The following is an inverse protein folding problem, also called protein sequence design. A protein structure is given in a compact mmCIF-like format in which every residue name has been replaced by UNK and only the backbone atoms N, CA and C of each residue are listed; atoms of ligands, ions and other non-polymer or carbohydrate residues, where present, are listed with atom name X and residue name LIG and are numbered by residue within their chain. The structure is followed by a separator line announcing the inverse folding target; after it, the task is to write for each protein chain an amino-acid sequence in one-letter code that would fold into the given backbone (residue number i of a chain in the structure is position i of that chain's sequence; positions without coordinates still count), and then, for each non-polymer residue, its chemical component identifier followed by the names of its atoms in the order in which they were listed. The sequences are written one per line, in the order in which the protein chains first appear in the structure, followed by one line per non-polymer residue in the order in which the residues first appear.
data_IF_502034003181
#
_entry.id   IF_502034003181
#
_cell.length_a   1.000
_cell.length_b   1.000
_cell.length_c   1.000
_cell.angle_alpha   90.00
_cell.angle_beta   90.00
_cell.angle_gamma   90.00
#
_symmetry.space_group_name_H-M   'P 1'
#
loop_
_entity.id
_entity.type
_entity.pdbx_description
1 polymer ?
#
# COMPACT_ATOMS: atom_id res chain seq x y z
N UNK A 1 7.05 23.75 -4.44
CA UNK A 1 5.41 23.46 -4.02
C UNK A 1 4.88 22.18 -3.20
N UNK A 2 3.91 21.71 -2.00
CA UNK A 2 3.84 20.40 -1.71
C UNK A 2 2.74 20.10 -2.60
N UNK A 3 3.11 18.76 -3.20
CA UNK A 3 1.70 18.17 -3.92
C UNK A 3 0.17 18.31 -2.91
N UNK A 4 -0.61 18.69 -3.28
CA UNK A 4 -2.04 18.20 -2.66
C UNK A 4 -2.73 16.94 -2.97
N UNK A 5 -3.56 16.19 -2.53
CA UNK A 5 -4.07 14.85 -3.52
C UNK A 5 -4.94 15.74 -4.50
N UNK A 6 -5.73 16.58 -4.55
CA UNK A 6 -6.03 16.89 -6.00
C UNK A 6 -5.70 17.29 -6.77
N UNK A 7 -4.15 17.66 -6.76
CA UNK A 7 -3.01 17.59 -7.77
C UNK A 7 -2.70 16.29 -8.54
N UNK A 8 -2.45 15.43 -7.29
CA UNK A 8 -2.05 13.78 -7.35
C UNK A 8 -3.23 13.30 -8.36
N UNK A 9 -5.38 13.32 -8.09
CA UNK A 9 -5.84 13.27 -8.17
C UNK A 9 -5.86 13.38 -10.10
N UNK A 10 -5.64 14.47 -9.95
CA UNK A 10 -5.78 15.37 -11.46
C UNK A 10 -4.60 14.68 -12.53
N UNK A 11 -3.22 14.17 -12.19
CA UNK A 11 -2.42 13.40 -12.63
C UNK A 11 -2.77 12.31 -12.53
N UNK A 12 -3.36 11.44 -12.07
CA UNK A 12 -2.98 9.56 -11.86
C UNK A 12 -4.79 9.65 -12.94
N UNK A 13 -5.26 10.95 -12.95
CA UNK A 13 -6.49 10.72 -13.90
C UNK A 13 -6.10 10.76 -15.33
N UNK A 14 -5.03 11.40 -15.62
CA UNK A 14 -4.81 11.24 -16.94
C UNK A 14 -3.50 10.24 -17.22
N UNK A 15 -2.83 9.56 -16.31
CA UNK A 15 -1.99 8.82 -16.74
C UNK A 15 -2.08 7.14 -16.00
N UNK A 16 -3.41 7.02 -15.32
CA UNK A 16 -3.47 5.43 -15.31
C UNK A 16 -4.84 5.44 -16.34
N UNK A 17 -5.19 4.18 -17.01
CA UNK A 17 -6.44 3.44 -17.29
C UNK A 17 -7.60 3.90 -16.65
N UNK A 18 -9.16 3.69 -17.39
CA UNK A 18 -9.97 3.95 -16.80
C UNK A 18 -10.38 3.02 -14.89
N UNK A 19 -10.16 1.76 -15.65
CA UNK A 19 -9.88 1.15 -14.47
C UNK A 19 -9.43 0.85 -13.25
N UNK A 20 -8.20 1.38 -13.68
CA UNK A 20 -7.08 1.70 -12.72
C UNK A 20 -7.46 3.09 -11.60
N UNK A 21 -7.59 4.06 -12.34
CA UNK A 21 -8.17 5.60 -11.75
C UNK A 21 -9.41 5.23 -10.75
N UNK A 22 -10.20 4.37 -11.27
CA UNK A 22 -11.45 4.00 -10.43
C UNK A 22 -11.16 3.12 -9.65
N UNK A 23 -10.48 1.98 -9.38
CA UNK A 23 -9.97 1.40 -8.58
C UNK A 23 -9.26 2.93 -7.20
N UNK A 24 -8.13 3.63 -7.85
CA UNK A 24 -7.38 4.51 -6.89
C UNK A 24 -8.84 5.17 -6.14
N UNK A 25 -9.77 5.41 -6.67
CA UNK A 25 -10.32 6.25 -6.13
C UNK A 25 -11.17 5.59 -4.64
N UNK A 26 -11.85 4.36 -4.91
CA UNK A 26 -12.31 3.66 -3.77
C UNK A 26 -11.37 3.34 -3.09
N UNK A 27 -10.12 3.18 -3.29
CA UNK A 27 -8.94 2.87 -2.66
C UNK A 27 -8.76 4.63 -1.39
N UNK A 28 -9.07 5.60 -1.90
CA UNK A 28 -8.96 7.48 -1.33
C UNK A 28 -10.31 6.82 -0.60
N UNK A 29 -11.22 6.76 -1.37
CA UNK A 29 -12.50 6.55 -0.06
C UNK A 29 -12.26 6.00 1.15
N UNK A 30 -11.80 4.79 0.79
CA UNK A 30 -11.92 4.13 2.18
C UNK A 30 -10.63 4.53 3.20
N UNK A 31 -9.78 4.84 2.50
CA UNK A 31 -8.43 5.09 3.14
C UNK A 31 -8.67 6.39 4.37
N UNK A 32 -9.36 7.64 3.32
CA UNK A 32 -10.21 8.47 4.27
C UNK A 32 -10.79 8.13 5.37
N UNK A 33 -11.98 7.20 4.98
CA UNK A 33 -12.67 6.33 6.07
C UNK A 33 -12.34 6.46 7.40
N UNK A 34 -10.59 5.14 6.80
CA UNK A 34 -10.75 4.57 7.74
C UNK A 34 -9.92 5.53 8.99
N UNK A 35 -8.69 6.07 8.04
CA UNK A 35 -8.33 7.44 8.73
C UNK A 35 -8.64 8.21 9.64
N UNK A 36 -10.24 8.88 9.21
CA UNK A 36 -10.70 9.19 10.67
C UNK A 36 -11.31 8.57 11.53
N UNK A 37 -11.79 6.97 11.51
CA UNK A 37 -11.67 6.38 12.32
C UNK A 37 -11.02 6.20 13.93
N UNK A 38 -9.89 5.99 12.45
CA UNK A 38 -8.64 5.60 13.31
C UNK A 38 -8.11 6.92 14.07
N UNK A 39 -8.17 8.18 13.88
CA UNK A 39 -7.59 9.54 14.67
C UNK A 39 -6.11 9.55 13.65
N UNK A 40 -6.13 9.28 11.93
CA UNK A 40 -4.75 9.65 11.69
C UNK A 40 -5.26 10.77 10.25
N UNK A 41 -4.35 11.64 9.90
CA UNK A 41 -4.00 12.66 9.00
C UNK A 41 -4.87 12.23 7.72
N UNK A 42 -6.30 12.23 7.75
CA UNK A 42 -7.08 12.38 6.36
C UNK A 42 -6.49 12.85 4.52
N UNK A 43 -5.45 14.20 4.51
CA UNK A 43 -5.09 14.54 3.50
C UNK A 43 -3.81 13.88 3.74
N UNK A 44 -2.78 13.26 4.56
CA UNK A 44 -1.93 12.53 4.07
C UNK A 44 -2.49 10.88 3.88
N UNK A 45 -4.06 10.23 4.10
CA UNK A 45 -4.30 9.39 3.66
C UNK A 45 -4.70 9.01 2.69
N UNK A 46 -5.42 10.49 1.77
CA UNK A 46 -6.34 10.86 0.89
C UNK A 46 -4.84 10.78 -0.16
N UNK A 47 -3.82 11.39 0.15
CA UNK A 47 -2.46 11.56 -1.03
C UNK A 47 -1.71 10.23 -0.96
N UNK A 48 -1.46 9.51 -0.24
CA UNK A 48 -0.84 8.35 -0.29
C UNK A 48 -1.93 7.22 -1.09
N UNK A 49 -3.24 7.20 -0.99
CA UNK A 49 -4.12 6.56 -1.69
C UNK A 49 -3.78 7.05 -2.97
N UNK A 50 -4.13 8.33 -3.22
CA UNK A 50 -4.16 8.78 -5.37
C UNK A 50 -2.94 8.35 -5.58
N UNK A 51 -1.32 8.14 -4.55
CA UNK A 51 -0.26 7.85 -5.63
C UNK A 51 0.14 6.48 -5.52
N UNK A 52 -0.68 5.49 -4.39
CA UNK A 52 -0.14 4.16 -4.25
C UNK A 52 0.05 3.49 -5.41
N UNK A 53 -0.68 3.35 -6.74
CA UNK A 53 -0.95 2.63 -7.62
C UNK A 53 -0.20 3.61 -8.83
N UNK A 54 0.43 4.66 -8.93
CA UNK A 54 0.87 5.59 -10.42
C UNK A 54 1.25 4.86 -10.75
N UNK A 55 2.46 3.86 -10.49
CA UNK A 55 3.11 3.25 -11.26
C UNK A 55 2.75 1.74 -11.43
N UNK A 56 1.97 1.61 -11.25
CA UNK A 56 1.34 0.10 -11.31
C UNK A 56 1.06 -0.59 -13.09
N UNK A 57 0.90 0.38 -13.72
CA UNK A 57 1.18 0.16 -15.18
C UNK A 57 2.08 0.91 -16.08
N UNK A 58 3.26 1.24 -15.26
CA UNK A 58 4.23 1.23 -16.20
C UNK A 58 4.95 -0.33 -16.51
N UNK A 59 5.56 -0.60 -17.45
CA UNK A 59 6.48 -1.42 -18.42
C UNK A 59 7.56 -1.64 -17.26
N UNK A 60 7.87 -3.55 -17.45
CA UNK A 60 8.87 -3.98 -16.27
C UNK A 60 10.24 -2.88 -16.43
N UNK A 61 10.36 -2.59 -17.76
CA UNK A 61 11.77 -1.90 -18.21
C UNK A 61 11.77 -0.80 -17.28
N UNK A 62 11.02 0.30 -17.48
CA UNK A 62 10.88 1.62 -16.82
C UNK A 62 10.83 1.69 -15.55
N UNK A 63 10.19 0.47 -14.55
CA UNK A 63 10.12 -0.06 -13.22
C UNK A 63 11.56 -0.23 -12.65
N UNK A 64 12.29 -1.12 -13.63
CA UNK A 64 13.62 -1.22 -13.36
C UNK A 64 14.88 -0.24 -13.69
N UNK A 65 14.30 0.97 -14.70
CA UNK A 65 15.39 2.29 -14.53
C UNK A 65 14.95 3.34 -13.43
N UNK A 66 13.85 2.91 -12.98
CA UNK A 66 13.52 4.36 -11.94
C UNK A 66 14.24 3.65 -10.83
N UNK A 67 13.94 2.12 -10.28
CA UNK A 67 14.69 1.90 -9.10
C UNK A 67 16.59 1.93 -9.57
N UNK A 68 16.72 2.10 -10.47
CA UNK A 68 18.56 1.84 -10.86
C UNK A 68 18.66 3.68 -10.92
N UNK A 69 17.96 4.44 -11.22
CA UNK A 69 18.63 6.19 -11.27
C UNK A 69 18.61 6.45 -10.00
N UNK A 70 17.81 6.26 -9.18
CA UNK A 70 17.51 6.31 -7.74
C UNK A 70 17.82 6.03 -6.44
N UNK A 71 19.24 5.64 -6.76
CA UNK A 71 20.42 4.97 -5.67
C UNK A 71 19.47 4.39 -4.19
N UNK A 72 17.86 4.33 -4.23
CA UNK A 72 16.88 4.02 -3.41
C UNK A 72 17.36 2.69 -2.78
N UNK A 73 17.85 2.00 -4.08
CA UNK A 73 17.86 0.30 -4.17
C UNK A 73 19.00 -0.11 -3.05
N UNK A 74 18.43 -0.43 -1.63
CA UNK A 74 19.02 -1.13 -1.40
C UNK A 74 19.46 -2.32 -1.62
N UNK A 75 20.67 -2.91 -1.90
CA UNK A 75 21.64 -4.15 -2.32
C UNK A 75 19.87 -5.31 -1.96
N UNK A 76 19.74 -5.42 -3.31
CA UNK A 76 18.56 -6.51 -2.97
C UNK A 76 17.30 -6.32 -3.70
N UNK A 77 16.98 -4.83 -3.84
CA UNK A 77 15.13 -4.34 -3.92
C UNK A 77 14.88 -5.30 -5.56
N UNK A 78 15.63 -5.06 -6.05
CA UNK A 78 15.75 -6.01 -7.57
C UNK A 78 15.41 -7.32 -7.55
N UNK A 79 15.95 -7.93 -6.22
CA UNK A 79 15.67 -9.27 -6.27
C UNK A 79 14.34 -9.67 -5.54
N UNK A 80 13.31 -8.86 -5.11
CA UNK A 80 12.21 -8.69 -4.75
C UNK A 80 11.05 -9.16 -5.93
N UNK A 81 10.09 -9.91 -5.51
CA UNK A 81 9.09 -10.17 -6.48
C UNK A 81 8.68 -8.59 -7.60
N UNK A 82 8.48 -9.17 -8.76
CA UNK A 82 8.21 -7.94 -9.77
C UNK A 82 6.80 -7.22 -9.45
N UNK A 83 5.61 -7.94 -8.69
CA UNK A 83 4.57 -7.83 -8.59
C UNK A 83 4.66 -6.92 -7.69
N UNK A 84 5.58 -6.50 -6.67
CA UNK A 84 5.89 -5.71 -5.51
C UNK A 84 6.50 -4.04 -6.06
N UNK A 85 7.43 -4.15 -7.39
CA UNK A 85 8.14 -3.05 -7.75
C UNK A 85 7.19 -1.75 -7.79
N UNK A 86 5.93 -1.80 -8.39
CA UNK A 86 5.05 -0.88 -8.25
C UNK A 86 5.06 0.08 -6.96
N UNK A 87 4.60 -0.11 -6.15
CA UNK A 87 4.63 0.53 -4.73
C UNK A 87 6.05 1.55 -4.68
N UNK A 88 7.56 0.67 -4.42
CA UNK A 88 8.65 1.09 -4.81
C UNK A 88 8.70 1.91 -5.29
N UNK A 89 8.64 1.84 -7.05
CA UNK A 89 8.44 3.09 -7.70
C UNK A 89 7.82 4.06 -7.55
N UNK A 90 6.60 3.97 -7.29
CA UNK A 90 5.21 4.95 -6.97
C UNK A 90 5.85 5.91 -5.64
N UNK A 91 6.27 5.11 -4.86
CA UNK A 91 7.29 6.00 -3.45
C UNK A 91 8.40 7.24 -3.83
N UNK A 92 8.95 6.33 -5.15
CA UNK A 92 10.40 7.15 -5.48
C UNK A 92 9.88 8.13 -5.91
N UNK A 93 8.80 8.32 -7.28
CA UNK A 93 8.33 9.04 -8.60
C UNK A 93 7.63 10.21 -7.08
N UNK A 94 6.75 9.65 -6.12
CA UNK A 94 6.53 10.66 -4.82
C UNK A 94 7.29 11.37 -4.80
N UNK A 95 8.25 11.25 -4.65
CA UNK A 95 9.81 11.75 -3.71
C UNK A 95 10.12 12.67 -4.66
N UNK A 96 10.59 12.09 -6.02
CA UNK A 96 11.79 12.56 -6.88
C UNK A 96 11.14 13.63 -7.94
N UNK A 97 9.78 13.18 -8.45
CA UNK A 97 8.80 13.96 -9.46
C UNK A 97 7.73 14.98 -8.82
N UNK A 98 6.97 14.55 -7.58
CA UNK A 98 6.04 15.30 -7.49
C UNK A 98 6.15 15.87 -6.05
N UNK A 99 7.68 15.71 -5.13
CA UNK A 99 7.72 16.75 -4.58
C UNK A 99 7.52 16.63 -3.07
N UNK A 100 6.78 15.33 -2.99
CA UNK A 100 6.31 14.62 -1.62
C UNK A 100 7.09 14.28 -0.73
N UNK A 101 7.48 14.80 0.52
CA UNK A 101 8.68 14.93 1.19
C UNK A 101 8.14 14.52 2.58
N UNK A 102 6.58 13.70 3.20
CA UNK A 102 6.43 13.00 4.23
C UNK A 102 6.87 11.87 4.03
N UNK A 103 7.52 11.63 5.17
CA UNK A 103 8.11 10.19 5.26
C UNK A 103 6.60 8.89 5.48
N UNK A 104 6.36 9.31 6.10
CA UNK A 104 5.13 8.24 6.34
C UNK A 104 4.19 8.38 5.43
N UNK A 105 4.10 9.41 4.19
CA UNK A 105 3.20 9.04 2.99
C UNK A 105 3.92 8.33 2.22
N UNK A 106 5.29 8.17 1.98
CA UNK A 106 6.48 7.77 1.30
C UNK A 106 6.62 6.02 1.48
N UNK A 107 6.47 5.92 3.08
CA UNK A 107 6.35 4.89 3.72
C UNK A 107 5.15 3.49 3.16
N UNK A 108 3.73 4.46 3.06
CA UNK A 108 2.33 3.68 3.06
C UNK A 108 2.64 3.37 1.67
N UNK A 109 2.88 4.43 0.47
CA UNK A 109 3.26 3.91 -0.84
C UNK A 109 3.91 2.69 -1.05
N UNK A 110 5.26 2.95 -0.46
CA UNK A 110 6.38 2.01 -1.15
C UNK A 110 5.72 0.33 -0.11
N UNK A 111 4.99 0.16 0.91
CA UNK A 111 4.75 -0.68 1.40
C UNK A 111 3.09 -1.64 1.61
N UNK A 112 2.53 -0.81 0.58
CA UNK A 112 1.60 -1.41 0.72
C UNK A 112 0.61 -2.84 -0.28
N UNK A 113 1.91 -3.46 -0.73
CA UNK A 113 1.86 -4.71 -1.50
C UNK A 113 2.51 -5.55 -0.83
N UNK A 114 3.15 -5.57 0.74
CA UNK A 114 4.32 -6.39 1.13
C UNK A 114 3.91 -6.28 2.49
N UNK A 115 3.78 -4.92 2.79
CA UNK A 115 3.86 -4.48 4.64
C UNK A 115 5.42 -4.51 4.92
N UNK A 116 5.33 -3.84 6.29
CA UNK A 116 6.94 -4.14 6.70
C UNK A 116 6.84 -3.93 8.10
N UNK A 117 8.06 -4.23 8.94
CA UNK A 117 8.25 -4.20 10.68
C UNK A 117 7.39 -3.00 11.11
N UNK A 118 7.15 -2.69 11.88
CA UNK A 118 7.00 -1.30 12.48
C UNK A 118 5.91 -0.80 11.68
N UNK A 119 4.60 -0.94 11.29
CA UNK A 119 4.07 -0.28 10.23
C UNK A 119 3.36 0.58 11.22
N UNK A 120 3.28 2.00 10.86
CA UNK A 120 2.44 3.05 11.45
C UNK A 120 0.85 2.45 11.17
N UNK A 121 0.05 3.68 11.31
CA UNK A 121 -1.74 3.67 11.37
C UNK A 121 -1.74 3.54 9.90
N UNK A 122 -0.92 4.84 9.61
CA UNK A 122 -0.99 5.02 7.67
C UNK A 122 -0.53 4.02 6.80
N UNK A 123 0.43 3.36 6.99
CA UNK A 123 1.28 2.12 6.39
C UNK A 123 -0.41 1.02 5.96
N UNK A 124 -0.53 0.57 7.76
CA UNK A 124 -1.62 -0.32 8.08
C UNK A 124 -3.52 0.31 6.79
N UNK A 125 -3.34 1.24 7.32
CA UNK A 125 -4.72 1.55 6.82
C UNK A 125 -4.41 1.64 4.69
N UNK A 126 -3.50 2.02 4.28
CA UNK A 126 -3.30 1.86 3.11
C UNK A 126 -3.09 0.67 2.42
N UNK A 127 -2.40 -0.10 2.97
CA UNK A 127 -2.48 -2.05 2.82
C UNK A 127 -3.84 -2.51 2.92
N UNK A 128 -4.68 -2.21 3.87
CA UNK A 128 -5.90 -2.33 3.72
C UNK A 128 -7.11 -2.13 3.40
N UNK A 129 -7.05 -0.53 2.64
CA UNK A 129 -7.86 0.01 1.88
C UNK A 129 -7.72 -0.35 0.46
N UNK A 130 -6.33 -0.89 -0.25
CA UNK A 130 -6.43 -1.60 -1.15
C UNK A 130 -6.91 -3.13 -1.52
N UNK A 131 -6.50 -3.69 -0.28
CA UNK A 131 -7.19 -4.89 -0.12
C UNK A 131 -9.07 -4.95 -0.14
N UNK A 132 -9.06 -4.55 0.24
CA UNK A 132 -10.92 -4.26 0.45
C UNK A 132 -11.34 -3.29 0.01
N UNK A 133 -10.81 -2.47 -0.82
CA UNK A 133 -11.46 -1.67 -1.93
C UNK A 133 -13.29 -2.00 -2.21
N UNK A 134 -14.00 -1.25 -2.64
CA UNK A 134 -15.32 -1.67 -2.92
C UNK A 134 -15.50 -2.60 -3.99
N UNK A 135 -14.58 -2.62 -4.85
CA UNK A 135 -15.12 -3.58 -5.95
C UNK A 135 -14.04 -4.75 -5.68
N UNK A 136 -13.29 -5.31 -4.93
CA UNK A 136 -12.66 -6.34 -4.65
C UNK A 136 -13.82 -7.16 -3.88
N UNK A 137 -13.52 -8.48 -4.63
CA UNK A 137 -14.22 -9.61 -4.39
C UNK A 137 -13.80 -10.82 -4.21
N UNK A 138 -13.37 -11.56 -3.15
CA UNK A 138 -12.63 -12.59 -2.95
C UNK A 138 -13.14 -13.38 -1.69
N UNK A 139 -12.68 -14.07 -1.46
CA UNK A 139 -13.34 -15.34 -0.08
C UNK A 139 -12.89 -14.40 0.64
N UNK A 140 -13.66 -14.15 1.91
CA UNK A 140 -13.43 -13.34 3.54
C UNK A 140 -12.89 -12.26 3.04
N UNK A 141 -12.90 -11.41 2.16
CA UNK A 141 -12.89 -9.80 2.07
C UNK A 141 -14.23 -9.03 2.93
N UNK A 142 -15.44 -9.93 3.04
CA UNK A 142 -16.38 -9.49 3.92
C UNK A 142 -15.88 -9.54 5.75
N UNK A 143 -15.57 -10.10 6.14
CA UNK A 143 -14.89 -10.56 6.92
C UNK A 143 -13.83 -9.71 7.25
N UNK A 144 -12.85 -9.36 6.69
CA UNK A 144 -11.81 -8.55 6.16
C UNK A 144 -11.97 -6.91 6.42
N UNK A 145 -13.18 -6.82 6.02
CA UNK A 145 -13.65 -5.21 5.70
C UNK A 145 -14.61 -5.44 7.38
N UNK A 146 -14.86 -5.68 7.74
CA UNK A 146 -15.90 -5.61 9.38
C UNK A 146 -14.55 -5.73 10.28
N UNK A 147 -13.39 -6.17 9.73
CA UNK A 147 -12.11 -6.78 11.00
C UNK A 147 -11.40 -5.22 11.12
N UNK A 148 -11.42 -4.64 9.82
CA UNK A 148 -10.71 -3.53 9.36
C UNK A 148 -11.11 -2.42 10.48
N UNK A 149 -12.35 -2.43 10.16
CA UNK A 149 -13.33 -1.26 11.47
C UNK A 149 -13.28 -1.30 12.90
N UNK A 150 -12.87 -2.87 13.48
CA UNK A 150 -12.97 -3.35 14.81
C UNK A 150 -11.24 -2.94 15.21
N UNK A 151 -10.91 -3.75 14.58
CA UNK A 151 -8.92 -4.05 15.18
C UNK A 151 -8.09 -3.70 13.85
N UNK A 152 -7.32 -2.56 13.50
CA UNK A 152 -6.45 -2.50 12.69
C UNK A 152 -5.45 -3.83 12.32
N UNK A 153 -5.01 -3.56 13.67
CA UNK A 153 -3.55 -5.14 13.71
C UNK A 153 -4.17 -6.57 13.51
N UNK A 154 -5.52 -6.63 14.44
CA UNK A 154 -5.85 -8.39 13.64
C UNK A 154 -6.60 -8.37 12.35
N UNK A 155 -7.19 -7.24 11.69
CA UNK A 155 -7.08 -6.80 10.23
C UNK A 155 -5.75 -7.20 9.33
N UNK A 156 -5.12 -6.65 9.08
CA UNK A 156 -3.34 -6.41 9.27
C UNK A 156 -2.91 -7.58 9.17
N UNK A 157 -3.11 -8.61 10.13
CA UNK A 157 -2.27 -9.78 10.36
C UNK A 157 -2.98 -11.10 9.67
N UNK A 158 -4.64 -10.89 9.58
CA UNK A 158 -5.31 -11.36 8.21
C UNK A 158 -4.89 -11.50 7.03
N UNK A 159 -4.56 -10.03 6.86
CA UNK A 159 -4.37 -9.67 5.57
C UNK A 159 -3.53 -10.12 4.82
N UNK A 160 -2.70 -9.94 5.88
CA UNK A 160 -0.59 -10.31 5.06
C UNK A 160 -1.01 -11.80 5.27
N UNK A 161 -1.94 -12.83 6.25
CA UNK A 161 -2.01 -14.27 5.77
C UNK A 161 -2.46 -14.79 4.60
N UNK A 162 -3.37 -13.68 4.43
CA UNK A 162 -4.05 -13.76 2.88
C UNK A 162 -3.70 -13.68 1.89
N UNK A 163 -2.66 -12.63 1.59
CA UNK A 163 -2.11 -12.24 0.60
C UNK A 163 -0.46 -13.58 0.56
N UNK A 164 0.00 -13.97 1.71
CA UNK A 164 1.08 -15.24 1.44
C UNK A 164 0.80 -16.07 1.18
N UNK A 165 -0.79 -16.53 1.74
CA UNK A 165 -1.12 -17.86 1.20
C UNK A 165 -1.52 -17.73 -0.27
N UNK A 166 -2.33 -16.77 -0.96
CA UNK A 166 -2.22 -16.21 -2.04
C UNK A 166 -1.14 -16.61 -3.09
N UNK A 167 -0.43 -15.80 -2.53
CA UNK A 167 1.16 -16.38 -3.56
C UNK A 167 1.94 -17.66 -3.38
N UNK A 168 1.72 -18.65 -2.62
CA UNK A 168 1.58 -19.27 -2.04
C UNK A 168 1.23 -20.60 -3.06
N UNK A 169 -0.15 -20.28 -2.98
CA UNK A 169 -1.47 -21.06 -4.13
C UNK A 169 -1.23 -21.33 -5.69
N UNK A 170 -0.56 -20.28 -5.80
CA UNK A 170 0.51 -19.86 -7.53
C UNK A 170 1.60 -20.27 -7.38
N UNK A 171 2.15 -21.01 -6.57
CA UNK A 171 3.48 -21.60 -6.74
C UNK A 171 4.49 -20.62 -6.92
N UNK A 172 4.75 -19.29 -6.15
CA UNK A 172 5.12 -18.20 -6.55
C UNK A 172 5.60 -17.97 -4.69
N UNK A 173 6.80 -17.45 -4.83
CA UNK A 173 7.77 -16.68 -3.47
C UNK A 173 6.89 -15.40 -2.72
N UNK A 174 6.11 -15.41 -1.97
CA UNK A 174 6.05 -14.08 -1.37
C UNK A 174 7.01 -13.41 -0.94
N UNK A 175 7.11 -12.46 -0.99
CA UNK A 175 8.35 -11.20 -0.59
C UNK A 175 8.73 -11.46 1.25
N UNK A 176 9.76 -11.37 1.28
CA UNK A 176 9.82 -11.57 2.95
C UNK A 176 9.92 -10.57 3.77
N UNK A 177 9.31 -9.49 3.20
CA UNK A 177 8.84 -8.29 4.19
C UNK A 177 7.54 -8.39 4.51
N UNK A 178 6.61 -9.61 3.95
CA UNK A 178 5.13 -10.09 4.21
C UNK A 178 5.58 -10.93 5.41
N UNK A 179 6.75 -11.85 5.38
CA UNK A 179 6.49 -12.61 6.50
C UNK A 179 7.33 -11.80 7.73
N UNK A 180 8.02 -10.87 7.44
CA UNK A 180 8.47 -9.89 8.69
C UNK A 180 7.69 -9.21 9.38
N UNK A 181 6.44 -8.63 8.26
CA UNK A 181 5.56 -8.03 9.03
C UNK A 181 4.47 -8.88 9.72
N UNK A 182 4.29 -10.21 9.06
CA UNK A 182 3.36 -10.58 9.96
C UNK A 182 3.57 -10.96 11.21
N UNK A 183 5.40 -11.49 11.60
CA UNK A 183 5.82 -12.16 12.29
C UNK A 183 5.80 -10.67 13.69
N UNK A 184 6.34 -9.74 13.07
CA UNK A 184 6.36 -8.65 14.04
C UNK A 184 4.85 -8.07 14.55
N UNK A 185 4.18 -7.77 13.59
CA UNK A 185 2.77 -7.88 14.50
C UNK A 185 2.18 -8.50 15.37
N UNK A 186 2.72 -9.84 14.81
CA UNK A 186 2.35 -11.00 16.17
C UNK A 186 2.86 -10.98 17.45
N UNK A 187 4.27 -10.77 17.23
CA UNK A 187 5.02 -10.36 18.46
C UNK A 187 4.26 -9.06 19.56
N UNK A 188 3.92 -8.22 18.28
CA UNK A 188 3.95 -6.53 19.38
C UNK A 188 2.13 -6.31 18.97
N UNK A 189 0.86 -6.71 18.78
CA UNK A 189 -0.10 -6.78 18.69
C UNK A 189 -0.46 -6.93 20.51
N UNK A 190 -1.17 -5.74 20.50
CA UNK A 190 -1.75 -5.99 22.51
C UNK A 190 -2.92 -7.25 22.16
N UNK A 191 -2.76 -7.83 22.69
CA UNK A 191 -3.96 -8.70 22.79
C UNK A 191 -5.39 -7.81 23.94
N UNK A 192 -5.48 -7.28 22.93
CA UNK A 192 -7.16 -6.45 23.98
C UNK A 192 -8.30 -7.76 23.62
N UNK A 193 -7.98 -8.40 24.72
CA UNK A 193 -8.98 -9.61 25.70
C UNK A 193 -9.80 -8.32 26.21
N UNK A 194 -10.75 -7.97 25.45
CA UNK A 194 -12.25 -7.14 26.34
C UNK A 194 -13.45 -7.37 24.87
#
# INVERSE_FOLDING_TARGET
MKMTYQQAEDMVRRTLSPKRFQHTMNVKKLAVRMAQHYGVDTEKAALAAVLHDSAKELPRTELLQIMQDNAIIKKGTQNRPEPVWHGICAAILAKTQWNVQDEEILSAIACHTTGKENMSKLDKILFLADMTSAERDYPGVEELRSLEMRNLDKAMIQALKMTISFVEQKNAIADPESAKALAWLQAHSVEDDQ
#
